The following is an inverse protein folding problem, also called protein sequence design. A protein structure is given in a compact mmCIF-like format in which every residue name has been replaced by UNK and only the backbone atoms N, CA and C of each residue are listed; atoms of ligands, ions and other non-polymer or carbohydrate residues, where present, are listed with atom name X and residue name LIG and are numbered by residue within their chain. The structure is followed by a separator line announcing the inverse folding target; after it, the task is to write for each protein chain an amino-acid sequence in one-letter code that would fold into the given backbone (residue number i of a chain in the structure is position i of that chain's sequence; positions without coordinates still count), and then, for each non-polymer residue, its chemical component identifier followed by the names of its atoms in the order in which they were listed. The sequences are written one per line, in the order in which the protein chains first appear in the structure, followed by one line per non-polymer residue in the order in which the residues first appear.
data_IF_287031675987
#
_entry.id   IF_287031675987
#
_cell.length_a   1.000
_cell.length_b   1.000
_cell.length_c   1.000
_cell.angle_alpha   90.00
_cell.angle_beta   90.00
_cell.angle_gamma   90.00
#
_symmetry.space_group_name_H-M   'P 1'
#
loop_
_entity.id
_entity.type
_entity.pdbx_description
1 polymer ?
#
# COMPACT_ATOMS: atom_id res chain seq x y z
N UNK A 1 -21.18 -1.48 -1.00
CA UNK A 1 -21.28 -3.18 -1.16
C UNK A 1 -21.09 -3.71 -2.32
N UNK A 2 -20.45 -3.10 -3.50
CA UNK A 2 -20.39 -3.92 -4.82
C UNK A 2 -18.82 -4.16 -4.98
N UNK A 3 -17.98 -3.24 -4.40
CA UNK A 3 -16.53 -2.83 -4.62
C UNK A 3 -16.22 -4.91 -4.39
N UNK A 4 -16.36 -5.19 -2.98
CA UNK A 4 -16.10 -6.69 -2.45
C UNK A 4 -16.49 -7.55 -3.75
N UNK A 5 -17.49 -7.56 -4.17
CA UNK A 5 -17.92 -8.76 -5.18
C UNK A 5 -17.14 -8.37 -6.19
N UNK A 6 -16.75 -7.24 -6.58
CA UNK A 6 -15.62 -7.05 -7.76
C UNK A 6 -14.13 -7.59 -7.39
N UNK A 7 -13.77 -7.87 -6.19
CA UNK A 7 -12.79 -8.06 -5.77
C UNK A 7 -11.47 -8.82 -6.16
N UNK A 8 -10.68 -8.45 -7.58
CA UNK A 8 -9.80 -9.06 -8.16
C UNK A 8 -8.66 -9.25 -7.05
N UNK A 9 -8.56 -10.89 -6.17
CA UNK A 9 -7.25 -10.47 -5.27
C UNK A 9 -5.96 -10.75 -6.76
N UNK A 10 -6.13 -11.69 -7.23
CA UNK A 10 -4.70 -11.77 -8.27
C UNK A 10 -4.10 -10.55 -8.93
N UNK A 11 -4.99 -9.99 -9.26
CA UNK A 11 -4.72 -8.31 -9.61
C UNK A 11 -4.12 -7.57 -8.74
N UNK A 12 -5.13 -7.72 -7.82
CA UNK A 12 -4.50 -6.81 -6.56
C UNK A 12 -3.22 -7.04 -5.97
N UNK A 13 -2.88 -8.49 -5.89
CA UNK A 13 -1.57 -8.96 -5.57
C UNK A 13 -0.08 -8.67 -6.52
N UNK A 14 -0.82 -8.69 -7.61
CA UNK A 14 0.29 -8.11 -8.84
C UNK A 14 0.61 -6.64 -8.51
N UNK A 15 -0.16 -6.05 -8.48
CA UNK A 15 0.10 -4.50 -8.61
C UNK A 15 0.77 -4.31 -6.91
N UNK A 16 0.24 -5.32 -5.74
CA UNK A 16 1.00 -4.92 -4.53
C UNK A 16 2.51 -5.42 -4.95
N UNK A 17 2.46 -6.11 -5.53
CA UNK A 17 4.19 -6.70 -6.07
C UNK A 17 4.80 -5.62 -6.71
N UNK A 18 4.30 -5.18 -7.73
CA UNK A 18 4.67 -4.25 -8.46
C UNK A 18 5.38 -2.78 -8.06
N UNK A 19 4.27 -2.75 -6.69
CA UNK A 19 4.55 -1.04 -5.84
C UNK A 19 5.52 -1.65 -5.27
N UNK A 20 6.07 -2.41 -4.36
CA UNK A 20 6.74 -3.03 -3.53
C UNK A 20 8.19 -2.93 -4.48
N UNK A 21 8.23 -3.96 -5.67
CA UNK A 21 9.49 -3.61 -6.39
C UNK A 21 10.15 -2.24 -6.67
N UNK A 22 9.14 -1.31 -6.66
CA UNK A 22 9.33 0.16 -6.81
C UNK A 22 10.06 1.28 -5.91
N UNK A 23 9.35 0.44 -4.25
CA UNK A 23 10.01 0.54 -3.23
C UNK A 23 11.85 0.47 -3.16
N UNK A 24 11.61 -1.21 -3.14
CA UNK A 24 13.11 -1.52 -3.21
C UNK A 24 13.89 -0.89 -4.12
N UNK A 25 13.73 -0.63 -5.49
CA UNK A 25 14.14 0.28 -6.29
C UNK A 25 14.55 1.56 -5.97
N UNK A 26 14.05 2.11 -5.15
CA UNK A 26 14.12 3.06 -5.11
C UNK A 26 15.46 4.41 -4.53
N UNK A 27 16.69 5.17 -4.99
CA UNK A 27 18.11 4.96 -4.26
C UNK A 27 17.66 5.50 -2.95
N UNK A 28 17.21 5.99 -2.23
CA UNK A 28 16.77 6.37 -0.58
C UNK A 28 16.25 4.60 0.27
N UNK A 29 16.41 3.37 -0.80
CA UNK A 29 15.96 2.36 -0.07
C UNK A 29 17.50 1.44 -0.37
N UNK A 30 18.40 2.00 -0.69
CA UNK A 30 19.30 1.16 -1.04
C UNK A 30 20.58 1.21 -0.05
N UNK A 31 21.06 0.43 0.27
CA UNK A 31 22.46 0.66 1.53
C UNK A 31 23.23 1.87 1.33
N UNK A 32 23.43 2.47 2.56
CA UNK A 32 24.20 1.96 4.43
C UNK A 32 23.13 1.77 4.90
N UNK A 33 22.03 3.06 4.85
CA UNK A 33 21.03 3.46 5.31
C UNK A 33 19.67 3.59 4.11
N UNK A 34 18.68 3.18 4.84
CA UNK A 34 17.13 3.49 4.16
C UNK A 34 16.86 4.75 4.65
N UNK A 35 15.97 4.87 3.93
CA UNK A 35 15.03 6.16 4.56
C UNK A 35 13.79 6.18 5.56
N UNK A 36 13.78 6.49 6.61
CA UNK A 36 12.83 6.20 7.34
C UNK A 36 11.01 5.98 7.24
N UNK A 37 10.59 7.42 6.55
CA UNK A 37 9.56 7.26 5.30
C UNK A 37 9.38 6.43 4.48
N UNK A 38 10.33 6.11 3.76
CA UNK A 38 10.36 5.40 2.58
C UNK A 38 9.85 3.36 3.06
N UNK A 39 10.74 3.46 4.07
CA UNK A 39 10.84 1.94 4.71
C UNK A 39 9.10 1.76 5.38
N UNK A 40 8.84 2.81 6.35
CA UNK A 40 7.61 2.92 6.97
C UNK A 40 6.62 2.55 5.75
N UNK A 41 6.33 3.05 4.78
CA UNK A 41 5.51 3.08 3.96
C UNK A 41 5.45 1.10 3.05
N UNK A 42 6.96 0.97 2.53
CA UNK A 42 7.08 -0.30 2.34
C UNK A 42 6.73 -1.52 3.19
N UNK A 43 7.19 -1.13 4.60
CA UNK A 43 6.60 -2.36 5.29
C UNK A 43 5.03 -2.40 5.61
N UNK A 44 4.31 -1.10 5.85
CA UNK A 44 2.99 -1.23 5.79
C UNK A 44 2.28 -1.49 4.47
N UNK A 45 3.07 -1.35 3.34
CA UNK A 45 2.20 -1.72 1.74
C UNK A 45 2.78 -3.16 2.32
N UNK A 46 3.82 -4.00 2.61
CA UNK A 46 3.81 -5.90 2.76
C UNK A 46 3.44 -6.07 3.04
N UNK A 47 3.15 -5.48 4.33
CA UNK A 47 1.95 -6.21 5.76
C UNK A 47 0.78 -6.28 4.82
N UNK A 48 0.21 -5.42 4.37
CA UNK A 48 -1.13 -5.39 3.84
C UNK A 48 -1.02 -6.68 2.90
N UNK A 49 0.23 -6.74 2.11
CA UNK A 49 0.17 -7.56 0.86
C UNK A 49 0.07 -8.78 1.57
N UNK A 50 0.71 -9.19 2.67
CA UNK A 50 0.49 -10.41 3.15
C UNK A 50 -0.50 -10.86 4.37
N UNK A 51 -1.84 -10.08 4.46
CA UNK A 51 -3.04 -10.32 4.83
C UNK A 51 -3.80 -10.33 3.71
N UNK A 52 -3.81 -9.83 2.40
CA UNK A 52 -4.21 -10.23 1.37
C UNK A 52 -4.10 -11.96 0.90
N UNK A 53 -3.05 -12.10 1.17
CA UNK A 53 -2.60 -13.40 1.04
C UNK A 53 -3.55 -14.72 1.93
N UNK A 54 -3.60 -13.82 3.11
CA UNK A 54 -4.61 -14.60 3.74
C UNK A 54 -5.80 -14.99 3.48
N UNK A 55 -6.28 -14.30 3.05
CA UNK A 55 -8.09 -13.87 2.84
C UNK A 55 -8.29 -15.26 1.66
N UNK A 56 -9.56 -16.58 2.75
CA UNK A 56 -10.29 -17.28 1.70
C UNK A 56 -11.46 -16.87 0.84
N UNK A 57 -10.57 -17.10 -0.75
CA UNK A 57 -11.57 -16.58 -1.58
C UNK A 57 -12.24 -17.11 -2.29
N UNK A 58 -12.54 -18.58 -1.33
CA UNK A 58 -13.75 -19.39 -1.67
C UNK A 58 -15.19 -18.72 -0.49
N UNK A 59 -14.82 -18.79 0.48
CA UNK A 59 -15.64 -17.87 1.35
C UNK A 59 -15.94 -16.67 1.24
N UNK A 60 -14.96 -16.08 0.29
CA UNK A 60 -15.37 -14.20 0.49
C UNK A 60 -16.54 -14.64 -1.30
N UNK A 61 -16.63 -15.86 -1.90
CA UNK A 61 -17.16 -16.07 -2.65
C UNK A 61 -18.91 -16.67 -2.62
N UNK A 62 -18.73 -17.85 -1.10
CA UNK A 62 -19.50 -17.83 -0.52
C UNK A 62 -20.38 -16.96 0.46
N UNK A 63 -19.73 -15.06 0.19
CA UNK A 63 -20.30 -14.51 1.02
C UNK A 63 -20.11 -14.15 2.19
N UNK A 64 -18.88 -14.93 2.85
CA UNK A 64 -18.78 -14.79 4.35
C UNK A 64 -18.17 -13.52 4.62
N UNK A 65 -18.62 -12.91 5.96
CA UNK A 65 -18.47 -11.45 6.02
C UNK A 65 -17.09 -11.21 6.85
N UNK A 66 -16.30 -12.40 7.62
CA UNK A 66 -14.98 -12.74 7.63
C UNK A 66 -14.24 -12.09 6.63
N UNK A 67 -14.49 -12.81 5.74
CA UNK A 67 -13.88 -12.78 4.04
C UNK A 67 -13.92 -11.11 3.54
N UNK A 68 -15.41 -11.02 4.14
CA UNK A 68 -15.65 -9.28 3.37
C UNK A 68 -14.79 -8.21 4.43
N UNK A 69 -14.65 -8.34 5.17
CA UNK A 69 -13.97 -7.69 6.36
C UNK A 69 -13.28 -7.60 5.89
N UNK A 70 -11.96 -8.52 5.58
CA UNK A 70 -10.34 -8.65 5.61
C UNK A 70 -10.35 -7.68 3.93
N UNK A 71 -11.22 -7.62 3.17
CA UNK A 71 -11.03 -7.59 1.55
C UNK A 71 -10.97 -6.00 1.92
N UNK A 72 -12.25 -6.09 2.40
CA UNK A 72 -12.91 -4.01 2.99
C UNK A 72 -10.99 -3.64 3.74
N UNK A 73 -10.82 -4.03 4.43
CA UNK A 73 -9.38 -3.87 5.38
C UNK A 73 -8.02 -3.17 4.04
N UNK A 74 -8.45 -4.42 3.93
CA UNK A 74 -6.79 -4.66 1.87
C UNK A 74 -7.26 -3.26 1.43
N UNK A 75 -8.51 -3.01 0.62
CA UNK A 75 -8.92 -1.49 -0.30
C UNK A 75 -8.40 -0.45 0.68
N UNK A 76 -9.05 -0.49 1.98
CA UNK A 76 -9.04 0.81 2.86
C UNK A 76 -7.59 0.97 3.09
N UNK A 77 -6.46 0.03 3.38
CA UNK A 77 -5.13 0.23 3.72
C UNK A 77 -4.23 0.65 2.39
N UNK A 78 -4.58 0.14 1.01
CA UNK A 78 -4.39 0.46 -0.25
C UNK A 78 -4.73 1.98 -0.77
N UNK A 79 -5.92 2.70 -0.10
CA UNK A 79 -6.37 3.78 -0.15
C UNK A 79 -5.42 4.96 0.60
N UNK A 80 -5.26 4.61 1.88
CA UNK A 80 -4.36 5.22 2.80
C UNK A 80 -3.11 5.59 2.78
N UNK A 81 -2.59 4.51 1.94
CA UNK A 81 -1.25 4.39 0.93
C UNK A 81 -1.10 5.24 0.37
N UNK A 82 -1.93 5.43 -0.75
CA UNK A 82 -2.14 6.54 -1.64
C UNK A 82 -2.13 7.92 -0.97
N UNK A 83 -2.94 8.06 -0.26
CA UNK A 83 -2.59 9.33 0.87
C UNK A 83 -1.89 9.71 1.58
N UNK A 84 -0.94 8.55 2.05
CA UNK A 84 0.20 8.87 2.72
C UNK A 84 1.23 9.14 1.76
N UNK A 85 1.65 8.60 0.59
CA UNK A 85 2.33 8.98 -0.36
C UNK A 85 2.16 10.19 -1.53
N UNK A 86 0.75 10.98 -1.11
CA UNK A 86 0.67 12.19 -1.34
C UNK A 86 0.34 13.29 -0.13
N UNK A 87 1.23 12.90 1.19
CA UNK A 87 0.79 13.58 1.98
C UNK A 87 1.81 15.17 1.15
N UNK A 88 1.09 16.49 1.38
CA UNK A 88 1.63 17.47 1.23
C UNK A 88 1.86 18.33 2.35
N UNK A 89 1.51 18.01 3.70
CA UNK A 89 1.40 18.14 4.95
C UNK A 89 2.28 18.26 5.95
N UNK A 90 3.34 17.27 5.06
CA UNK A 90 4.30 16.76 5.90
C UNK A 90 4.24 16.17 7.49
N UNK A 91 2.94 15.88 7.55
CA UNK A 91 2.92 14.59 8.75
C UNK A 91 3.24 13.88 8.80
N UNK A 92 3.22 12.99 7.70
CA UNK A 92 3.83 11.82 7.32
C UNK A 92 5.78 11.96 7.66
N UNK A 93 6.14 12.69 7.06
CA UNK A 93 7.55 12.47 7.38
C UNK A 93 7.83 12.79 9.16
N UNK A 94 6.87 13.97 9.70
CA UNK A 94 6.87 13.85 11.18
C UNK A 94 6.39 13.02 11.91
N UNK A 95 5.62 11.79 11.54
CA UNK A 95 5.49 10.74 11.77
C UNK A 95 6.24 9.85 12.05
N UNK A 96 7.39 9.56 11.05
CA UNK A 96 8.22 8.79 10.42
C UNK A 96 9.94 8.99 10.81
N UNK A 97 9.60 10.47 11.80
CA UNK A 97 11.30 10.99 12.38
C UNK A 97 12.11 11.93 11.45
N UNK A 98 11.49 12.04 10.11
CA UNK A 98 11.78 12.82 8.93
C UNK A 98 11.61 14.27 9.38
N UNK A 99 12.19 15.21 8.47
CA UNK A 99 11.76 16.70 8.03
C UNK A 99 10.91 17.25 7.49
N UNK A 100 9.71 17.83 8.48
CA UNK A 100 8.39 18.09 8.05
C UNK A 100 8.10 19.37 7.13
N UNK A 101 9.27 20.02 6.82
CA UNK A 101 9.58 21.06 5.54
C UNK A 101 10.30 20.49 4.79
N UNK A 102 11.03 19.11 4.79
CA UNK A 102 11.24 18.87 3.28
C UNK A 102 10.98 17.38 3.62
N UNK A 103 9.85 16.82 2.86
CA UNK A 103 9.21 15.34 3.25
C UNK A 103 10.05 14.94 1.92
N UNK A 104 10.09 13.40 1.75
CA UNK A 104 11.04 12.73 0.95
C UNK A 104 9.92 12.47 -0.46
N UNK A 105 10.70 12.62 -1.48
CA UNK A 105 9.86 12.27 -2.83
C UNK A 105 9.97 10.97 -3.18
N UNK A 106 8.62 10.26 -3.44
CA UNK A 106 8.34 8.41 -4.20
C UNK A 106 8.57 8.67 -5.23
N UNK A 107 9.01 9.88 -5.82
CA UNK A 107 8.85 9.95 -7.34
C UNK A 107 7.61 9.10 -8.24
N UNK A 108 7.80 9.59 -9.33
CA UNK A 108 6.33 9.55 -10.50
C UNK A 108 5.91 8.03 -10.34
N UNK A 109 6.75 6.88 -10.67
CA UNK A 109 6.50 5.63 -10.42
C UNK A 109 5.94 4.95 -9.48
N UNK A 110 6.09 5.24 -7.77
CA UNK A 110 5.89 5.07 -6.64
C UNK A 110 3.78 5.36 -6.63
N UNK A 111 4.37 6.60 -6.83
CA UNK A 111 2.87 7.37 -7.12
C UNK A 111 2.01 7.17 -8.17
N UNK A 112 2.16 6.52 -8.76
CA UNK A 112 1.34 5.84 -10.32
C UNK A 112 0.89 4.86 -9.52
N UNK A 113 1.61 3.97 -9.32
CA UNK A 113 1.34 2.61 -9.27
C UNK A 113 0.34 2.52 -7.76
N UNK A 114 0.90 3.36 -6.55
CA UNK A 114 -0.56 3.63 -5.19
C UNK A 114 -1.86 4.01 -5.77
N UNK A 115 -1.63 5.09 -7.02
CA UNK A 115 -3.12 5.77 -7.77
C UNK A 115 -3.54 4.38 -8.24
N UNK A 116 -3.03 3.67 -8.69
CA UNK A 116 -3.54 2.57 -9.56
C UNK A 116 -4.32 1.67 -8.77
N UNK A 117 -3.26 1.06 -7.71
CA UNK A 117 -4.11 0.31 -6.55
C UNK A 117 -5.01 0.97 -5.28
N UNK A 118 -5.25 1.90 -5.34
CA UNK A 118 -6.29 2.68 -4.74
C UNK A 118 -7.97 2.75 -5.42
N UNK A 119 -7.95 2.72 -6.63
CA UNK A 119 -9.21 2.34 -7.03
C UNK A 119 -9.94 1.02 -7.50
N UNK A 120 -8.79 0.02 -6.77
CA UNK A 120 -9.89 -1.52 -6.37
C UNK A 120 -10.79 -1.91 -5.22
#
# INVERSE_FOLDING_TARGET
MSAVLDFNAARVDAQMAELLESFESHPLMQPPDTHPTLFFLFDFIRNTHRQLKTIDIEKLSAGDDEAKNQVTEVIGRNHFANVLINDTTGKLAMLTGGDPSNPVDFGPEIKRKAEALSQD
#
